data_IF_496557864251
#
_entry.id   IF_496557864251
#
_cell.length_a   1.000
_cell.length_b   1.000
_cell.length_c   1.000
_cell.angle_alpha   90.00
_cell.angle_beta   90.00
_cell.angle_gamma   90.00
#
_symmetry.space_group_name_H-M   'P 1'
#
loop_
_entity.id
_entity.type
_entity.pdbx_description
1 polymer ?
#
# COMPACT_ATOMS: atom_id res chain seq x y z
N UNK A 1 21.29 -0.93 -20.77
CA UNK A 1 21.28 0.39 -20.43
C UNK A 1 19.46 0.57 -20.04
N UNK A 2 19.58 1.03 -18.63
CA UNK A 2 18.11 1.07 -17.68
C UNK A 2 17.64 2.29 -18.55
N UNK A 3 16.51 2.60 -19.22
CA UNK A 3 15.58 3.38 -19.59
C UNK A 3 14.84 3.90 -18.97
N UNK A 4 14.46 5.51 -17.97
CA UNK A 4 13.56 6.00 -17.42
C UNK A 4 12.21 6.29 -18.19
N UNK A 5 11.13 5.58 -17.47
CA UNK A 5 9.72 5.50 -18.42
C UNK A 5 9.36 7.08 -17.86
N UNK A 6 8.25 7.64 -18.54
CA UNK A 6 7.54 8.69 -18.18
C UNK A 6 6.54 8.25 -17.43
N UNK A 7 6.66 9.17 -15.87
CA UNK A 7 5.49 8.70 -14.80
C UNK A 7 4.53 9.81 -15.09
N UNK A 8 3.75 9.35 -14.30
CA UNK A 8 2.10 9.96 -14.49
C UNK A 8 2.30 10.86 -12.94
N UNK A 9 1.60 11.86 -12.22
CA UNK A 9 1.22 12.83 -11.29
C UNK A 9 0.78 11.72 -10.38
N UNK A 10 0.74 12.04 -9.07
CA UNK A 10 1.29 11.16 -8.10
C UNK A 10 0.57 11.94 -6.66
N UNK A 11 -0.95 12.19 -6.56
CA UNK A 11 -1.00 12.49 -5.25
C UNK A 11 -2.31 11.25 -4.34
N UNK A 12 -1.71 10.29 -3.50
CA UNK A 12 -2.20 9.51 -2.36
C UNK A 12 -3.41 10.42 -1.59
N UNK A 13 -3.97 10.24 -1.26
CA UNK A 13 -5.06 10.21 -0.02
C UNK A 13 -5.24 9.09 0.34
N UNK A 14 -6.00 8.99 1.83
CA UNK A 14 -6.66 8.45 2.77
C UNK A 14 -8.11 8.80 2.84
N UNK A 15 -8.32 7.98 2.18
CA UNK A 15 -10.44 7.75 1.86
C UNK A 15 -11.17 7.26 2.54
N UNK A 16 -10.55 6.06 3.57
CA UNK A 16 -11.43 5.40 4.99
C UNK A 16 -10.04 4.38 5.64
N UNK A 17 -10.83 4.24 6.63
CA UNK A 17 -10.01 3.84 7.61
C UNK A 17 -11.16 2.57 8.54
N UNK A 18 -10.53 1.64 8.41
CA UNK A 18 -11.19 0.22 9.60
C UNK A 18 -10.45 -0.39 10.21
N UNK A 19 -10.79 -1.52 10.84
CA UNK A 19 -10.24 -2.69 11.78
C UNK A 19 -11.44 -4.43 11.17
N UNK A 20 -10.72 -4.43 10.89
CA UNK A 20 -10.97 -6.34 10.18
C UNK A 20 -10.68 -7.23 11.12
N UNK A 21 -11.76 -7.96 11.74
CA UNK A 21 -11.49 -8.89 12.12
C UNK A 21 -11.75 -10.20 11.68
N UNK A 22 -10.94 -11.11 11.37
CA UNK A 22 -11.20 -12.21 10.37
C UNK A 22 -11.98 -13.54 11.07
N UNK A 23 -12.64 -14.04 10.06
CA UNK A 23 -13.39 -15.27 10.54
C UNK A 23 -12.82 -16.35 11.99
N UNK A 24 -11.01 -16.24 11.70
CA UNK A 24 -10.85 -16.78 12.62
C UNK A 24 -10.50 -16.53 14.19
N UNK A 25 -11.41 -15.52 14.22
CA UNK A 25 -11.32 -14.80 15.47
C UNK A 25 -10.01 -14.66 16.02
N UNK A 26 -8.91 -14.66 15.39
CA UNK A 26 -7.61 -14.32 16.07
C UNK A 26 -7.03 -13.59 14.84
N UNK A 27 -7.16 -13.21 13.56
CA UNK A 27 -6.51 -12.62 12.50
C UNK A 27 -7.03 -11.31 12.80
N UNK A 28 -6.32 -10.16 12.64
CA UNK A 28 -6.41 -8.90 12.66
C UNK A 28 -5.97 -8.41 11.90
N UNK A 29 -6.74 -7.44 10.90
CA UNK A 29 -5.80 -5.95 10.20
C UNK A 29 -6.50 -5.02 9.97
N UNK A 30 -6.01 -3.73 10.24
CA UNK A 30 -5.88 -2.77 9.86
C UNK A 30 -6.36 -2.34 8.84
N UNK A 31 -7.55 -1.56 7.92
CA UNK A 31 -7.23 -1.82 6.47
C UNK A 31 -7.35 -0.26 6.31
N UNK A 32 -6.44 0.12 5.68
CA UNK A 32 -6.29 2.15 5.15
C UNK A 32 -6.83 2.02 3.45
N UNK A 33 -7.82 2.54 3.39
CA UNK A 33 -8.57 2.20 1.71
C UNK A 33 -7.75 3.90 1.42
N UNK A 34 -7.05 3.46 0.22
CA UNK A 34 -5.94 4.50 -0.49
C UNK A 34 -6.52 4.77 -1.66
N UNK A 35 -6.60 6.47 -1.61
CA UNK A 35 -7.08 6.56 -3.31
C UNK A 35 -5.66 7.94 -3.83
N UNK A 36 -6.13 7.47 -5.61
CA UNK A 36 -4.81 8.35 -5.90
C UNK A 36 -5.34 9.60 -6.53
N UNK A 37 -5.61 10.49 -6.24
CA UNK A 37 -6.43 11.57 -7.47
C UNK A 37 -5.65 11.87 -8.11
N UNK A 38 -6.64 12.69 -9.35
CA UNK A 38 -5.96 14.05 -10.09
C UNK A 38 -5.57 12.80 -11.43
N UNK A 39 -5.66 11.42 -11.44
CA UNK A 39 -5.48 10.49 -12.64
C UNK A 39 -6.29 10.38 -13.72
N UNK A 40 -5.69 10.48 -14.73
CA UNK A 40 -6.17 9.82 -15.99
C UNK A 40 -7.41 8.44 -15.58
N UNK A 41 -8.32 8.26 -15.51
CA UNK A 41 -9.10 6.73 -15.69
C UNK A 41 -9.30 6.33 -14.21
N UNK A 42 -10.18 7.66 -13.53
CA UNK A 42 -10.56 7.71 -12.26
C UNK A 42 -11.39 6.49 -11.43
N UNK A 43 -11.81 5.60 -12.09
CA UNK A 43 -12.18 4.55 -11.04
C UNK A 43 -11.53 3.15 -10.95
N UNK A 44 -9.62 3.83 -11.49
CA UNK A 44 -9.37 2.76 -11.12
C UNK A 44 -8.17 3.26 -10.13
N UNK A 45 -8.17 4.33 -9.76
CA UNK A 45 -7.60 4.82 -8.27
C UNK A 45 -8.08 5.58 -7.96
N UNK A 46 -9.38 5.83 -7.87
CA UNK A 46 -10.14 6.23 -6.62
C UNK A 46 -11.53 5.86 -6.23
N UNK A 47 -11.25 5.58 -5.30
CA UNK A 47 -12.78 4.89 -4.74
C UNK A 47 -13.87 5.12 -4.61
N UNK A 48 -13.96 7.03 -4.46
CA UNK A 48 -14.97 7.85 -4.93
C UNK A 48 -15.83 7.53 -6.40
N UNK A 49 -14.95 7.04 -7.29
CA UNK A 49 -14.73 6.49 -8.39
C UNK A 49 -14.61 5.10 -8.92
N UNK A 50 -15.09 4.21 -7.90
CA UNK A 50 -14.58 3.18 -8.34
C UNK A 50 -15.69 1.86 -8.72
N UNK A 51 -15.03 1.20 -9.11
CA UNK A 51 -16.43 0.45 -10.71
C UNK A 51 -16.96 -0.73 -8.56
N UNK A 52 -16.80 -0.72 -7.63
CA UNK A 52 -17.15 -1.31 -6.24
C UNK A 52 -16.95 -0.68 -5.28
N UNK A 53 -17.71 -0.47 -4.52
CA UNK A 53 -17.51 0.30 -3.23
C UNK A 53 -16.56 -0.58 -2.11
N UNK A 54 -16.31 0.19 -1.24
CA UNK A 54 -15.29 0.24 0.28
C UNK A 54 -15.92 -1.09 0.72
N UNK A 55 -17.14 -0.77 0.89
CA UNK A 55 -17.93 -2.33 1.87
C UNK A 55 -18.10 -3.32 0.95
N UNK A 56 -17.93 -3.48 -0.34
CA UNK A 56 -17.96 -4.60 -1.10
C UNK A 56 -16.10 -5.22 -1.26
N UNK A 57 -15.65 -3.95 -0.54
CA UNK A 57 -14.06 -4.93 -1.06
C UNK A 57 -13.93 -5.67 0.88
N UNK A 58 -14.44 -4.74 1.52
CA UNK A 58 -14.20 -5.29 2.72
C UNK A 58 -14.92 -6.59 3.19
N UNK A 59 -16.19 -6.61 2.75
CA UNK A 59 -16.84 -8.29 2.60
C UNK A 59 -15.96 -9.33 2.22
N UNK A 60 -15.57 -9.09 1.14
CA UNK A 60 -14.47 -10.02 -0.08
C UNK A 60 -13.66 -10.22 0.79
N UNK A 61 -12.44 -9.07 1.38
CA UNK A 61 -11.56 -9.65 2.17
C UNK A 61 -11.47 -10.35 3.10
N UNK A 62 -12.81 -10.15 3.79
CA UNK A 62 -12.93 -10.99 5.48
C UNK A 62 -13.58 -12.54 4.25
N UNK A 63 -13.95 -12.28 3.38
CA UNK A 63 -14.29 -13.64 3.06
C UNK A 63 -12.72 -14.98 2.63
N UNK A 64 -11.92 -14.03 2.68
CA UNK A 64 -10.30 -14.82 2.34
C UNK A 64 -10.06 -15.30 3.23
N UNK A 65 -9.04 -16.17 3.25
CA UNK A 65 -7.94 -16.60 4.11
C UNK A 65 -7.01 -16.35 4.84
N UNK A 66 -7.03 -14.95 5.09
CA UNK A 66 -5.56 -14.38 5.60
C UNK A 66 -5.24 -14.22 6.98
N UNK A 67 -4.27 -15.09 7.64
CA UNK A 67 -4.09 -14.85 9.01
C UNK A 67 -3.17 -14.40 9.52
N UNK A 68 -3.09 -13.73 10.48
CA UNK A 68 -1.68 -13.18 11.37
C UNK A 68 -2.30 -11.78 11.98
N UNK A 69 -1.39 -10.74 12.08
CA UNK A 69 -1.91 -9.47 12.58
C UNK A 69 -0.93 -8.32 11.92
N UNK A 70 -1.57 -7.31 11.43
CA UNK A 70 -0.55 -6.51 10.50
C UNK A 70 -2.26 -5.07 9.97
N UNK A 71 -1.68 -5.01 8.93
CA UNK A 71 -2.47 -3.98 8.15
C UNK A 71 -2.60 -4.22 6.60
N UNK A 72 -3.65 -3.40 5.96
CA UNK A 72 -4.05 -3.33 4.26
C UNK A 72 -4.05 -2.16 3.89
N UNK A 73 -3.16 -2.02 2.80
CA UNK A 73 -3.23 -0.61 1.65
C UNK A 73 -4.04 -1.31 1.05
N UNK A 74 -5.32 -0.44 0.30
CA UNK A 74 -5.89 -0.53 -0.02
C UNK A 74 -6.59 0.22 -1.49
N UNK A 75 -5.67 0.14 -2.84
CA UNK A 75 -6.12 1.19 -3.82
C UNK A 75 -6.85 0.66 -4.50
N UNK A 76 -7.82 1.11 -5.38
CA UNK A 76 -8.94 0.12 -6.16
C UNK A 76 -8.64 -0.79 -7.20
N UNK A 77 -7.37 -0.59 -7.62
CA UNK A 77 -6.60 -1.31 -8.44
C UNK A 77 -5.54 -2.29 -7.97
N UNK A 78 -4.85 -2.11 -6.96
CA UNK A 78 -4.32 -2.56 -5.74
C UNK A 78 -4.14 -2.60 -4.43
N UNK A 79 -4.01 -3.81 -4.32
CA UNK A 79 -4.06 -4.21 -2.40
C UNK A 79 -2.57 -4.92 -2.12
N UNK A 80 -2.17 -4.72 -0.70
CA UNK A 80 -1.32 -5.39 -0.05
C UNK A 80 -1.55 -5.00 1.47
N UNK A 81 -0.93 -6.57 1.98
CA UNK A 81 -1.32 -7.46 2.95
C UNK A 81 -0.28 -7.04 3.56
N UNK A 82 0.12 -6.14 4.82
CA UNK A 82 1.23 -6.04 5.66
C UNK A 82 1.27 -6.92 7.11
N UNK A 83 1.77 -8.46 7.31
CA UNK A 83 1.77 -9.15 8.50
C UNK A 83 2.69 -8.80 8.98
N UNK A 84 2.62 -9.14 10.32
CA UNK A 84 4.03 -8.87 11.24
C UNK A 84 4.44 -10.85 10.80
N UNK A 85 5.57 -11.02 10.33
CA UNK A 85 5.72 -12.94 10.43
C UNK A 85 5.84 -13.16 11.45
N UNK A 86 4.96 -14.71 11.98
CA UNK A 86 4.84 -15.32 12.92
C UNK A 86 6.53 -15.87 13.21
N UNK A 87 7.33 -16.16 12.27
CA UNK A 87 9.07 -16.67 12.80
C UNK A 87 9.56 -15.54 13.60
N UNK A 88 9.67 -14.48 12.97
CA UNK A 88 10.29 -13.23 13.25
C UNK A 88 9.13 -11.83 13.28
N UNK A 89 8.82 -11.65 14.53
CA UNK A 89 8.16 -10.28 14.91
C UNK A 89 8.60 -9.03 14.83
N UNK A 90 10.06 -9.20 14.45
CA UNK A 90 10.72 -7.68 13.96
C UNK A 90 10.85 -7.65 12.09
N UNK A 91 9.95 -8.44 11.84
CA UNK A 91 9.52 -8.37 10.32
C UNK A 91 8.10 -8.25 9.41
N UNK A 92 8.05 -7.87 8.39
CA UNK A 92 6.94 -7.47 8.00
C UNK A 92 6.80 -7.91 6.71
N UNK A 93 5.74 -9.22 6.79
CA UNK A 93 5.64 -10.05 4.94
C UNK A 93 4.48 -8.95 4.15
N UNK A 94 4.70 -8.72 3.08
CA UNK A 94 4.22 -8.24 2.23
C UNK A 94 3.86 -9.19 1.28
N UNK A 95 2.34 -9.10 0.94
CA UNK A 95 1.85 -9.93 -0.33
C UNK A 95 0.65 -9.02 -1.46
N UNK A 96 0.82 -8.98 -2.19
CA UNK A 96 0.18 -7.92 -3.75
C UNK A 96 -0.57 -8.63 -3.59
N UNK A 97 -2.31 -7.66 -3.86
CA UNK A 97 -3.46 -8.83 -4.79
C UNK A 97 -3.72 -7.73 -5.53
N UNK A 98 -5.00 -8.00 -7.04
CA UNK A 98 -5.33 -7.38 -7.23
C UNK A 98 -6.85 -7.35 -6.38
N UNK A 99 -7.17 -5.52 -6.53
CA UNK A 99 -8.25 -5.47 -5.24
C UNK A 99 -9.87 -5.89 -5.87
N UNK A 100 -10.07 -5.99 -7.17
CA UNK A 100 -10.79 -6.88 -7.50
C UNK A 100 -11.43 -7.75 -7.23
N UNK A 101 -10.28 -8.72 -7.61
CA UNK A 101 -10.44 -10.40 -7.74
C UNK A 101 -9.65 -11.08 -6.62
N UNK A 102 -8.64 -10.26 -5.90
CA UNK A 102 -7.94 -10.81 -4.76
C UNK A 102 -7.08 -11.72 -4.89
N UNK A 103 -6.25 -12.20 -6.35
CA UNK A 103 -5.81 -12.93 -6.68
C UNK A 103 -4.58 -12.34 -6.71
N UNK A 104 -3.29 -13.62 -5.89
CA UNK A 104 -2.16 -12.71 -5.95
C UNK A 104 -1.37 -12.36 -7.06
N UNK A 105 -0.82 -11.05 -6.97
CA UNK A 105 0.54 -10.22 -8.34
C UNK A 105 1.58 -10.36 -7.99
N UNK A 106 2.17 -10.76 -9.52
CA UNK A 106 3.67 -10.81 -9.48
C UNK A 106 4.71 -9.33 -9.12
N UNK A 107 4.90 -9.60 -7.98
CA UNK A 107 5.53 -8.23 -7.61
C UNK A 107 7.55 -7.41 -8.13
N UNK A 108 7.88 -8.72 -8.58
CA UNK A 108 8.66 -8.84 -9.76
C UNK A 108 9.38 -7.57 -10.61
N UNK A 109 10.04 -7.05 -10.62
CA UNK A 109 10.46 -5.58 -11.19
C UNK A 109 11.92 -6.58 -11.94
N UNK A 110 12.31 -5.61 -12.93
CA UNK A 110 13.34 -5.81 -14.03
C UNK A 110 14.20 -5.98 -12.55
N UNK A 111 15.40 -6.81 -14.11
CA UNK A 111 17.01 -6.74 -12.57
C UNK A 111 17.21 -7.37 -11.73
N UNK A 112 15.68 -7.98 -11.34
CA UNK A 112 15.97 -9.02 -9.73
C UNK A 112 15.32 -8.20 -9.20
N UNK A 113 14.62 -6.89 -9.15
CA UNK A 113 14.22 -6.16 -7.83
C UNK A 113 12.44 -6.67 -7.49
N UNK A 114 12.41 -6.28 -6.02
CA UNK A 114 10.43 -6.36 -6.22
C UNK A 114 10.26 -5.40 -5.63
N UNK A 115 8.96 -5.04 -6.40
CA UNK A 115 7.94 -3.39 -5.16
C UNK A 115 7.96 -3.96 -4.08
N UNK A 116 7.97 -2.83 -3.32
CA UNK A 116 7.98 -3.62 -1.92
C UNK A 116 6.28 -2.29 -1.79
N UNK A 117 6.48 -0.95 -2.06
CA UNK A 117 5.57 -0.01 -1.61
C UNK A 117 5.43 1.29 -2.70
N UNK A 118 4.44 1.58 -2.83
CA UNK A 118 4.37 3.26 -3.15
C UNK A 118 4.63 4.20 -2.28
N UNK A 119 4.54 5.50 -2.47
CA UNK A 119 5.10 6.50 -1.18
C UNK A 119 3.85 7.02 -0.28
N UNK A 120 2.71 6.51 -0.65
CA UNK A 120 1.50 6.38 0.70
C UNK A 120 2.06 5.46 1.04
N UNK A 121 1.83 3.99 1.03
CA UNK A 121 2.34 2.85 1.83
C UNK A 121 3.43 2.44 2.41
N UNK A 122 4.71 3.16 2.10
CA UNK A 122 5.76 3.33 2.51
C UNK A 122 5.41 4.37 4.07
N UNK A 123 4.73 5.39 3.76
CA UNK A 123 4.63 6.18 5.01
C UNK A 123 3.81 5.50 6.07
N UNK A 124 2.71 4.89 5.68
CA UNK A 124 1.94 4.24 6.96
C UNK A 124 2.53 2.74 6.91
N UNK A 125 3.40 2.07 6.51
CA UNK A 125 4.26 1.01 7.00
C UNK A 125 5.50 1.40 7.79
N UNK A 126 5.86 2.85 7.46
CA UNK A 126 6.63 3.13 8.42
C UNK A 126 6.09 3.18 9.63
N UNK A 127 4.72 4.04 10.37
CA UNK A 127 4.06 4.73 11.03
C UNK A 127 3.66 3.32 12.07
N UNK A 128 2.59 2.35 11.31
CA UNK A 128 2.20 1.00 11.72
C UNK A 128 3.89 0.25 12.59
N UNK A 129 4.55 0.19 11.89
CA UNK A 129 6.02 -0.51 12.37
C UNK A 129 6.19 -0.22 13.22
N UNK A 130 6.29 1.07 13.63
CA UNK A 130 7.36 2.32 14.64
C UNK A 130 6.05 2.08 15.77
N UNK A 131 4.47 1.30 15.74
CA UNK A 131 3.85 1.72 16.41
C UNK A 131 3.70 0.39 17.16
N UNK A 132 3.92 -0.93 16.15
CA UNK A 132 4.27 -2.01 16.43
C UNK A 132 5.61 -2.44 17.40
N UNK A 133 6.59 -1.64 16.74
CA UNK A 133 8.02 -1.86 17.55
C UNK A 133 7.74 -1.11 19.37
N UNK A 134 6.88 -0.02 19.60
CA UNK A 134 6.74 0.49 20.47
C UNK A 134 5.48 -0.02 21.85
N UNK A 135 4.62 -1.18 21.13
CA UNK A 135 3.65 -1.59 22.20
C UNK A 135 4.32 -2.66 22.73
N UNK A 136 3.65 -2.59 23.88
CA UNK A 136 4.36 -3.67 25.07
C UNK A 136 2.89 -4.97 24.56
N UNK A 137 2.19 -4.83 24.12
CA UNK A 137 1.19 -5.79 23.75
C UNK A 137 0.50 -5.54 22.11
N UNK A 138 -0.26 -7.33 21.75
CA UNK A 138 -1.03 -7.12 20.27
C UNK A 138 -2.40 -5.98 20.61
N UNK A 139 -2.82 -6.17 21.73
CA UNK A 139 -3.88 -5.02 22.11
C UNK A 139 -3.73 -3.56 21.45
N UNK A 140 -2.76 -3.56 22.10
CA UNK A 140 -2.24 -2.15 22.42
C UNK A 140 -1.73 -1.27 21.12
N UNK A 141 -1.17 -2.21 20.13
CA UNK A 141 -0.72 -1.86 18.85
C UNK A 141 -2.20 -1.95 18.25
N UNK A 142 -3.10 -2.78 18.27
CA UNK A 142 -4.34 -2.92 17.77
C UNK A 142 -5.20 -1.55 18.31
N UNK A 143 -4.94 -0.70 19.17
CA UNK A 143 -5.26 0.45 19.13
C UNK A 143 -4.81 2.09 18.23
N UNK A 144 -3.71 1.51 17.74
CA UNK A 144 -3.27 2.79 17.32
C UNK A 144 -3.82 2.63 16.04
N UNK A 145 -4.16 4.04 14.85
CA UNK A 145 -4.21 4.30 13.54
C UNK A 145 -3.35 5.31 13.12
N UNK A 146 -2.31 5.31 11.92
CA UNK A 146 -2.41 6.00 11.33
C UNK A 146 -2.87 7.01 10.92
N UNK A 147 -2.32 8.29 11.80
CA UNK A 147 -2.99 9.55 11.01
C UNK A 147 -3.31 10.35 9.87
N UNK A 148 -1.83 9.38 9.15
CA UNK A 148 -1.50 10.27 7.66
C UNK A 148 -2.67 10.10 6.74
N UNK A 149 -2.38 11.37 6.47
CA UNK A 149 -4.10 11.84 5.14
C UNK A 149 -3.46 12.12 3.61
N UNK A 150 -2.35 12.23 3.56
CA UNK A 150 -2.45 13.34 2.39
C UNK A 150 -0.95 12.62 1.80
N UNK A 151 -0.76 12.51 0.55
CA UNK A 151 0.54 11.78 0.12
C UNK A 151 1.19 12.82 -1.06
N UNK A 152 1.25 13.80 -1.07
CA UNK A 152 1.53 14.18 -2.42
C UNK A 152 2.83 14.13 -3.13
N UNK A 153 3.36 14.15 -4.31
CA UNK A 153 4.85 13.60 -4.92
C UNK A 153 4.98 15.22 -5.53
N UNK A 154 5.78 15.56 -4.97
CA UNK A 154 6.27 17.07 -5.43
C UNK A 154 6.51 17.48 -7.07
N UNK A 155 7.69 16.33 -7.62
CA UNK A 155 8.31 16.37 -8.76
C UNK A 155 7.85 14.46 -9.00
N UNK A 156 6.97 14.52 -10.31
CA UNK A 156 7.62 12.95 -10.45
C UNK A 156 8.80 12.78 -11.53
N UNK A 157 8.79 13.93 -12.50
CA UNK A 157 9.95 13.52 -13.09
C UNK A 157 11.73 13.64 -13.13
N UNK A 158 11.67 13.83 -11.38
CA UNK A 158 12.92 13.88 -10.96
C UNK A 158 14.13 12.99 -11.18
N UNK A 159 13.54 11.80 -11.22
CA UNK A 159 14.58 10.58 -11.73
C UNK A 159 14.96 11.03 -13.15
N UNK A 160 13.94 10.92 -14.39
CA UNK A 160 14.28 11.60 -15.93
C UNK A 160 15.01 12.51 -15.74
N UNK A 161 14.82 14.08 -14.89
CA UNK A 161 15.67 15.15 -14.97
C UNK A 161 17.13 14.69 -14.38
N UNK A 162 17.44 14.25 -13.81
CA UNK A 162 18.65 13.65 -13.31
C UNK A 162 19.56 12.54 -13.84
N UNK A 163 18.88 11.99 -14.95
CA UNK A 163 19.71 11.17 -15.72
C UNK A 163 19.81 11.72 -17.01
N UNK A 164 18.80 12.30 -17.86
CA UNK A 164 19.00 13.49 -18.76
C UNK A 164 20.40 14.18 -18.57
N UNK A 165 20.34 14.81 -17.59
CA UNK A 165 21.72 15.80 -16.76
C UNK A 165 23.24 14.94 -17.20
N UNK A 166 22.66 13.50 -16.70
CA UNK A 166 24.54 13.12 -16.35
C UNK A 166 24.28 12.14 -17.89
N UNK A 167 23.70 12.13 -18.95
CA UNK A 167 23.75 11.82 -20.17
C UNK A 167 24.31 13.12 -20.97
N UNK A 168 24.43 14.48 -20.64
CA UNK A 168 24.75 15.62 -21.16
C UNK A 168 26.34 15.68 -20.44
N UNK A 169 27.25 15.22 -21.35
CA UNK A 169 28.56 15.73 -20.69
C UNK A 169 29.09 16.98 -20.90
N UNK A 170 29.49 17.77 -19.97
CA UNK A 170 30.24 19.11 -19.46
C UNK A 170 30.14 20.22 -20.98
N UNK A 171 28.91 21.10 -21.19
CA UNK A 171 29.59 21.99 -22.14
C UNK A 171 30.48 22.98 -21.63
#
# INVERSE_FOLDING_TARGET
>A
MTQVLSCQSYHGITAGQTVLNMPDGRSVFKLYLLSIVGRNEPALYDWANARFSMAEFEARFCEGSYEGVGFVTAFPHITKIFRYAPEVETVIDVRELDTASLDELDCSRNDQYHEFACYAESLIVAEEYRAWARADSVDEYLQFRCSLADFPIANHNKLSDYWDRSTQPDQ
#
